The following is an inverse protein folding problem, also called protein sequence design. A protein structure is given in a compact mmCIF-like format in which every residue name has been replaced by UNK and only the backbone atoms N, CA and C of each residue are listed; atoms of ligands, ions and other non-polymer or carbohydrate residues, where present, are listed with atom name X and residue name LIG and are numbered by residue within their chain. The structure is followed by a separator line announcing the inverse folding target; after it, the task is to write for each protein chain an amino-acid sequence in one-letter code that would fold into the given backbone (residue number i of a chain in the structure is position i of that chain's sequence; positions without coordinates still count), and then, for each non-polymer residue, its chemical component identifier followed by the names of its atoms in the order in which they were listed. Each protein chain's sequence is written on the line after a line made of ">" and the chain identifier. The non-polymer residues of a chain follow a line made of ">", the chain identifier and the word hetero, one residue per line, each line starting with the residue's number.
data_IF_465754180412
#
_entry.id   IF_465754180412
#
_cell.length_a   1.000
_cell.length_b   1.000
_cell.length_c   1.000
_cell.angle_alpha   90.00
_cell.angle_beta   90.00
_cell.angle_gamma   90.00
#
_symmetry.space_group_name_H-M   'P 1'
#
loop_
_entity.id
_entity.type
_entity.pdbx_description
1 polymer ?
#
# COMPACT_ATOMS: atom_id res chain seq x y z
N UNK A 1 30.43 -75.76 38.68
CA UNK A 1 30.35 -75.43 36.74
C UNK A 1 29.73 -74.68 36.68
N UNK A 2 29.38 -73.69 37.21
CA UNK A 2 28.25 -72.48 36.67
C UNK A 2 28.67 -70.76 37.14
N UNK A 3 29.94 -70.58 36.58
CA UNK A 3 30.51 -69.02 36.76
C UNK A 3 30.96 -68.66 35.35
N UNK A 4 31.07 -69.03 34.24
CA UNK A 4 31.43 -68.23 33.23
C UNK A 4 30.78 -68.02 32.25
N UNK A 5 29.44 -67.37 32.72
CA UNK A 5 28.74 -66.50 31.37
C UNK A 5 28.16 -65.58 31.86
N UNK A 6 28.55 -64.78 32.27
CA UNK A 6 28.18 -63.40 32.86
C UNK A 6 29.10 -62.78 32.58
N UNK A 7 30.05 -62.40 31.51
CA UNK A 7 31.03 -61.68 31.45
C UNK A 7 31.05 -61.44 29.92
N UNK A 8 30.03 -62.12 29.03
CA UNK A 8 30.59 -61.59 27.61
C UNK A 8 28.69 -60.77 27.06
N UNK A 9 28.32 -60.40 28.04
CA UNK A 9 27.10 -59.18 27.86
C UNK A 9 27.25 -57.98 28.14
N UNK A 10 28.38 -57.79 28.77
CA UNK A 10 28.45 -56.32 29.15
C UNK A 10 29.40 -55.20 28.68
N UNK A 11 30.21 -56.16 26.77
CA UNK A 11 30.56 -55.29 26.30
C UNK A 11 30.01 -55.06 24.94
N UNK A 12 28.92 -55.67 25.16
CA UNK A 12 28.03 -55.39 23.65
C UNK A 12 26.90 -54.33 23.40
N UNK A 13 27.04 -53.52 24.60
CA UNK A 13 26.08 -52.32 24.99
C UNK A 13 26.57 -50.93 25.37
N UNK A 14 27.80 -50.90 24.92
CA UNK A 14 28.49 -49.60 24.86
C UNK A 14 29.02 -48.55 23.49
N UNK A 15 28.57 -49.20 22.83
CA UNK A 15 28.73 -48.66 21.46
C UNK A 15 27.57 -48.18 20.08
N UNK A 16 26.42 -48.04 21.25
CA UNK A 16 25.14 -47.21 20.18
C UNK A 16 24.87 -46.02 20.80
N UNK A 17 25.92 -45.01 21.55
CA UNK A 17 25.84 -43.72 21.95
C UNK A 17 26.72 -42.85 20.95
N UNK A 18 26.67 -43.27 19.19
CA UNK A 18 26.84 -42.44 18.41
C UNK A 18 26.39 -41.11 19.13
N UNK A 19 26.73 -40.37 19.19
CA UNK A 19 26.00 -38.65 19.05
C UNK A 19 25.53 -38.63 17.58
N UNK A 20 24.71 -38.68 17.13
CA UNK A 20 23.48 -37.84 15.90
C UNK A 20 23.76 -36.42 16.34
N UNK A 21 24.60 -35.49 16.13
CA UNK A 21 25.06 -34.10 15.77
C UNK A 21 24.23 -33.86 14.75
N UNK A 22 22.77 -33.49 14.72
CA UNK A 22 22.13 -33.24 13.87
C UNK A 22 22.71 -31.49 14.02
N UNK A 23 22.63 -31.44 12.51
CA UNK A 23 22.96 -30.04 12.37
C UNK A 23 21.56 -29.09 12.47
N UNK A 24 21.63 -28.20 13.80
CA UNK A 24 20.95 -27.38 14.10
C UNK A 24 21.48 -26.28 12.84
N UNK A 25 20.25 -26.23 11.60
CA UNK A 25 20.53 -25.05 10.68
C UNK A 25 19.87 -23.89 11.24
N UNK A 26 20.77 -23.44 11.79
CA UNK A 26 20.30 -22.02 11.93
C UNK A 26 19.74 -21.36 10.59
N UNK A 27 18.23 -21.60 10.07
CA UNK A 27 17.44 -20.53 9.61
C UNK A 27 18.28 -18.92 10.12
N UNK A 28 19.12 -18.59 8.71
CA UNK A 28 19.62 -17.51 8.29
C UNK A 28 18.56 -16.38 8.68
N UNK A 29 19.15 -15.56 9.53
CA UNK A 29 18.06 -14.34 10.35
C UNK A 29 18.04 -13.48 8.94
N UNK A 30 16.75 -13.73 8.35
CA UNK A 30 16.11 -12.93 6.92
C UNK A 30 16.42 -11.44 7.05
N UNK A 31 17.72 -11.20 7.20
CA UNK A 31 17.78 -9.82 7.33
C UNK A 31 16.87 -9.15 6.18
N UNK A 32 15.98 -7.83 6.46
CA UNK A 32 15.15 -7.27 5.47
C UNK A 32 16.01 -6.22 4.86
N UNK A 33 15.25 -6.48 3.27
CA UNK A 33 16.39 -5.24 2.29
C UNK A 33 15.79 -4.26 2.36
N UNK A 34 16.43 -2.87 2.63
CA UNK A 34 16.22 -1.37 2.26
C UNK A 34 16.00 -1.31 0.95
N UNK A 35 14.42 -1.05 0.63
CA UNK A 35 14.61 -0.32 -1.49
C UNK A 35 14.16 0.92 -1.20
N UNK A 36 13.77 1.91 -0.21
CA UNK A 36 14.46 2.80 -0.64
C UNK A 36 14.45 4.11 0.80
N UNK A 37 15.06 4.97 0.72
CA UNK A 37 14.91 5.93 1.80
C UNK A 37 14.28 7.32 1.66
N UNK A 38 13.60 8.04 2.55
CA UNK A 38 12.52 8.97 2.10
C UNK A 38 13.04 10.07 3.61
N UNK A 39 13.50 11.01 3.53
CA UNK A 39 14.23 12.02 4.47
C UNK A 39 14.80 10.99 5.70
N UNK A 40 15.01 9.84 5.53
CA UNK A 40 15.77 9.06 6.63
C UNK A 40 14.56 7.87 7.05
N UNK A 41 14.18 8.03 6.75
CA UNK A 41 12.44 6.90 6.98
C UNK A 41 13.08 6.02 5.80
N UNK A 42 13.05 4.36 6.42
CA UNK A 42 13.78 3.42 5.66
C UNK A 42 12.16 3.05 5.06
N UNK A 43 11.87 2.44 3.83
CA UNK A 43 11.12 1.21 3.45
C UNK A 43 11.88 0.17 2.80
N UNK A 44 11.19 -1.14 3.82
CA UNK A 44 11.91 -2.24 3.26
C UNK A 44 11.38 -3.43 2.27
N UNK A 45 11.70 -4.58 2.03
CA UNK A 45 11.39 -4.92 1.07
C UNK A 45 9.79 -5.54 1.28
N UNK A 46 10.00 -6.10 2.68
CA UNK A 46 8.49 -6.55 3.18
C UNK A 46 7.51 -5.39 3.04
N UNK A 47 7.81 -4.43 3.03
CA UNK A 47 6.93 -3.33 3.03
C UNK A 47 6.33 -3.15 1.76
N UNK A 48 7.23 -3.12 0.66
CA UNK A 48 7.12 -3.25 -0.94
C UNK A 48 6.21 -4.47 -1.24
N UNK A 49 6.60 -5.54 -0.97
CA UNK A 49 6.15 -6.93 -0.98
C UNK A 49 4.47 -7.06 -0.59
N UNK A 50 4.10 -6.35 0.67
CA UNK A 50 2.91 -6.36 1.32
C UNK A 50 2.09 -5.04 0.50
N UNK A 51 2.88 -4.14 -0.18
CA UNK A 51 2.30 -3.18 -0.98
C UNK A 51 1.70 -3.42 -2.64
N UNK A 52 2.54 -4.67 -2.94
CA UNK A 52 2.54 -5.33 -3.80
C UNK A 52 1.48 -6.71 -3.63
N UNK A 53 0.89 -6.94 -2.70
CA UNK A 53 -0.40 -7.88 -2.30
C UNK A 53 -1.44 -7.31 -2.09
N UNK A 54 -1.42 -5.66 -1.78
CA UNK A 54 -2.81 -5.14 -1.81
C UNK A 54 -2.88 -4.61 -3.34
N UNK A 55 -2.35 -4.31 -4.35
CA UNK A 55 -2.13 -4.39 -5.62
C UNK A 55 -2.82 -5.30 -6.32
N UNK A 56 -2.48 -6.37 -6.33
CA UNK A 56 -2.93 -7.63 -6.28
C UNK A 56 -4.61 -8.13 -6.16
N UNK A 57 -4.52 -7.74 -4.98
CA UNK A 57 -6.00 -7.61 -4.37
C UNK A 57 -7.09 -6.78 -4.94
N UNK A 58 -6.52 -5.70 -5.13
CA UNK A 58 -7.65 -4.58 -5.75
C UNK A 58 -7.41 -4.55 -7.23
N UNK A 59 -6.50 -4.93 -8.09
CA UNK A 59 -6.43 -5.51 -9.50
C UNK A 59 -7.58 -6.61 -9.56
N UNK A 60 -7.37 -7.77 -9.06
CA UNK A 60 -7.67 -9.17 -8.95
C UNK A 60 -6.87 -10.20 -9.75
N UNK A 61 -5.50 -9.43 -10.00
CA UNK A 61 -4.12 -10.27 -10.33
C UNK A 61 -3.56 -10.96 -9.65
N UNK A 62 -3.03 -11.81 -9.74
CA UNK A 62 -1.77 -12.32 -8.82
C UNK A 62 -0.86 -11.72 -8.79
N UNK A 63 0.36 -11.99 -7.69
CA UNK A 63 1.17 -10.79 -7.47
C UNK A 63 2.23 -11.02 -8.43
N UNK A 64 2.03 -12.71 -8.82
CA UNK A 64 3.29 -12.62 -10.27
C UNK A 64 3.07 -12.30 -11.36
N UNK A 65 1.46 -12.20 -11.98
CA UNK A 65 1.44 -11.03 -13.48
C UNK A 65 1.45 -9.86 -12.93
N UNK A 66 2.10 -8.95 -11.93
CA UNK A 66 2.79 -7.94 -12.26
C UNK A 66 4.07 -7.53 -12.57
N UNK A 67 3.93 -6.94 -13.45
CA UNK A 67 5.02 -6.40 -14.38
C UNK A 67 5.77 -5.73 -13.60
N UNK A 68 7.12 -5.16 -14.19
CA UNK A 68 8.47 -4.55 -13.65
C UNK A 68 7.88 -3.28 -13.47
N UNK A 69 7.14 -2.59 -13.86
CA UNK A 69 6.53 -1.41 -13.90
C UNK A 69 5.37 -1.31 -13.32
N UNK A 70 4.25 -2.05 -13.13
CA UNK A 70 3.63 -2.16 -11.92
C UNK A 70 4.35 -1.73 -10.83
N UNK A 71 5.11 -3.55 -10.14
CA UNK A 71 6.26 -3.12 -9.24
C UNK A 71 6.69 -1.88 -8.83
N UNK A 72 7.58 -0.94 -9.59
CA UNK A 72 7.93 -0.02 -9.67
C UNK A 72 7.06 1.25 -9.40
N UNK A 73 5.71 1.26 -10.07
CA UNK A 73 4.54 2.21 -9.53
C UNK A 73 4.18 2.10 -8.19
N UNK A 74 3.83 0.93 -8.07
CA UNK A 74 3.95 0.22 -5.99
C UNK A 74 5.09 1.12 -5.23
N UNK A 75 6.44 1.31 -5.84
CA UNK A 75 7.63 1.87 -5.07
C UNK A 75 7.46 3.29 -4.91
N UNK A 76 6.84 3.56 -6.21
CA UNK A 76 6.74 5.01 -6.26
C UNK A 76 5.81 5.79 -5.56
N UNK A 77 4.71 4.42 -5.36
CA UNK A 77 3.62 5.33 -4.63
C UNK A 77 4.04 5.15 -2.96
N UNK A 78 4.27 4.05 -2.81
CA UNK A 78 5.18 3.84 -1.19
C UNK A 78 6.06 5.55 -0.48
N UNK A 79 6.85 5.82 -1.59
CA UNK A 79 7.64 6.46 -1.47
C UNK A 79 6.85 7.94 -1.10
N UNK A 80 5.52 8.33 -1.89
CA UNK A 80 4.87 9.41 -1.75
C UNK A 80 3.78 8.96 -0.89
N UNK A 81 3.27 8.19 -0.37
CA UNK A 81 2.57 8.15 1.14
C UNK A 81 3.65 8.12 2.12
N UNK A 82 5.41 7.83 1.97
CA UNK A 82 6.02 8.21 3.90
C UNK A 82 6.02 9.85 3.27
N UNK A 83 6.07 10.47 2.23
CA UNK A 83 6.03 11.96 1.73
C UNK A 83 4.68 13.04 3.15
N UNK A 84 3.55 12.24 2.21
CA UNK A 84 2.42 12.54 2.59
C UNK A 84 2.16 12.35 3.85
N UNK A 85 2.45 11.22 4.43
CA UNK A 85 2.44 10.79 6.33
C UNK A 85 3.57 11.79 6.66
N UNK A 86 4.23 11.94 6.77
CA UNK A 86 5.25 13.09 7.04
C UNK A 86 4.57 14.51 7.77
N UNK A 87 3.67 14.36 6.54
CA UNK A 87 2.62 16.19 6.80
C UNK A 87 1.76 15.82 7.65
N UNK A 88 1.54 14.34 8.22
CA UNK A 88 0.45 14.23 9.24
C UNK A 88 0.95 14.11 10.74
N UNK A 89 2.56 13.84 11.41
CA UNK A 89 2.61 14.19 12.09
C UNK A 89 2.66 15.73 12.78
N UNK A 90 1.56 16.08 12.73
CA UNK A 90 1.11 17.25 13.38
C UNK A 90 0.03 16.95 14.54
N UNK A 91 0.11 17.45 15.98
CA UNK A 91 -0.67 17.07 17.57
C UNK A 91 -1.54 17.77 16.68
N UNK A 92 -2.52 18.35 15.50
CA UNK A 92 -3.78 18.58 15.46
C UNK A 92 -4.38 17.91 14.49
N UNK A 93 -3.49 16.45 13.58
CA UNK A 93 -3.78 16.06 13.21
C UNK A 93 -4.86 14.96 13.71
N UNK A 94 -5.87 14.55 12.95
CA UNK A 94 -7.02 13.85 13.56
C UNK A 94 -6.77 12.63 12.55
N UNK A 95 -6.01 11.51 13.43
CA UNK A 95 -6.00 10.26 12.38
C UNK A 95 -7.60 9.22 12.86
N UNK A 96 -7.66 8.43 11.60
CA UNK A 96 -8.36 7.09 11.34
C UNK A 96 -8.70 5.92 12.97
N UNK A 97 -9.74 5.94 13.19
CA UNK A 97 -9.68 4.97 14.36
C UNK A 97 -9.73 3.46 13.53
N UNK A 98 -9.58 2.76 14.02
CA UNK A 98 -9.57 1.54 14.01
C UNK A 98 -10.74 1.09 13.37
N UNK A 99 -11.84 1.17 14.10
CA UNK A 99 -13.16 1.41 13.59
C UNK A 99 -13.75 1.54 12.99
N UNK A 100 -13.08 2.83 11.69
CA UNK A 100 -13.25 3.63 10.83
C UNK A 100 -12.60 2.71 9.80
N UNK A 101 -11.73 2.33 9.84
CA UNK A 101 -11.29 1.21 9.00
C UNK A 101 -11.54 -0.23 8.75
N UNK A 102 -12.13 -0.82 9.78
CA UNK A 102 -12.52 -2.02 9.92
C UNK A 102 -14.16 -1.87 9.28
N UNK A 103 -14.97 -0.49 9.38
CA UNK A 103 -16.18 -0.55 8.48
C UNK A 103 -15.74 -0.46 7.17
N UNK A 104 -15.07 0.42 6.70
CA UNK A 104 -14.34 0.64 5.32
C UNK A 104 -14.08 -1.18 4.61
N UNK A 105 -13.64 -2.02 5.01
CA UNK A 105 -12.90 -3.34 5.30
C UNK A 105 -14.38 -4.11 4.95
N UNK A 106 -15.04 -3.95 5.71
CA UNK A 106 -16.36 -4.39 5.45
C UNK A 106 -17.46 -4.18 4.40
N UNK A 107 -17.24 -2.78 3.96
CA UNK A 107 -18.21 -2.16 2.48
C UNK A 107 -17.74 -2.99 1.62
N UNK A 108 -15.74 -3.21 1.65
CA UNK A 108 -15.01 -3.92 0.77
C UNK A 108 -15.19 -4.99 0.53
N UNK A 109 -15.61 -5.76 1.65
CA UNK A 109 -15.61 -7.10 1.68
C UNK A 109 -17.50 -7.84 0.76
N UNK A 110 -18.27 -6.78 0.62
CA UNK A 110 -19.38 -6.93 0.05
C UNK A 110 -19.74 -6.92 -1.15
N UNK A 111 -18.06 -6.05 -1.80
CA UNK A 111 -18.04 -6.24 -3.09
C UNK A 111 -17.54 -7.42 -3.64
N UNK A 112 -16.99 -8.39 -2.61
CA UNK A 112 -16.67 -9.61 -3.24
C UNK A 112 -17.37 -10.78 -2.80
N UNK A 113 -18.21 -11.32 -3.98
CA UNK A 113 -18.90 -12.60 -3.69
C UNK A 113 -18.72 -13.47 -3.09
N UNK A 114 -17.32 -13.73 -3.37
CA UNK A 114 -16.69 -15.39 -3.01
C UNK A 114 -15.81 -15.41 -1.59
N UNK A 115 -16.41 -14.05 -1.01
CA UNK A 115 -15.67 -13.67 0.80
C UNK A 115 -16.98 -13.26 1.25
N UNK A 116 -18.52 -13.83 0.61
CA UNK A 116 -19.29 -13.27 1.33
C UNK A 116 -19.36 -14.49 3.03
N UNK A 117 -18.84 -15.28 2.87
CA UNK A 117 -18.76 -16.14 4.39
C UNK A 117 -17.00 -15.93 5.13
N UNK A 118 -17.41 -15.76 6.57
CA UNK A 118 -15.73 -15.62 7.05
C UNK A 118 -14.96 -16.25 6.47
N UNK A 119 -14.77 -17.54 6.07
CA UNK A 119 -13.78 -18.16 5.71
C UNK A 119 -13.84 -17.71 4.11
N UNK A 120 -14.60 -17.76 3.20
CA UNK A 120 -14.54 -17.27 1.98
C UNK A 120 -13.37 -16.15 1.96
N UNK A 121 -14.00 -15.03 3.25
CA UNK A 121 -13.01 -13.76 2.98
C UNK A 121 -11.10 -14.70 3.52
N UNK A 122 -11.56 -15.26 4.38
CA UNK A 122 -10.21 -15.46 5.04
C UNK A 122 -9.26 -16.38 3.85
N UNK A 123 -10.07 -17.50 3.17
CA UNK A 123 -9.49 -17.93 1.91
C UNK A 123 -8.88 -16.60 0.87
N UNK A 124 -9.61 -15.55 0.25
CA UNK A 124 -9.32 -14.79 -0.25
C UNK A 124 -8.16 -14.15 0.21
N UNK A 125 -7.96 -13.18 1.20
CA UNK A 125 -6.64 -12.65 1.65
C UNK A 125 -5.59 -13.59 1.92
N UNK A 126 -5.36 -14.95 2.34
CA UNK A 126 -4.63 -15.71 2.10
C UNK A 126 -3.92 -15.85 0.80
N UNK A 127 -4.92 -16.04 -0.49
CA UNK A 127 -4.70 -16.33 -1.86
C UNK A 127 -3.81 -15.23 -1.87
N UNK A 128 -4.09 -13.76 -1.32
CA UNK A 128 -2.85 -12.71 -1.59
C UNK A 128 -1.77 -12.39 -1.06
N UNK A 129 -1.86 -13.06 0.55
CA UNK A 129 -0.86 -13.12 1.12
C UNK A 129 -0.71 -12.28 2.69
N UNK A 130 -2.29 -11.83 2.50
CA UNK A 130 -2.75 -10.60 3.58
C UNK A 130 -3.67 -11.44 4.58
N UNK A 131 -3.53 -10.38 6.05
CA UNK A 131 -4.41 -11.05 6.86
C UNK A 131 -5.06 -9.34 6.74
N UNK A 132 -6.23 -9.93 7.37
CA UNK A 132 -7.31 -8.91 7.97
C UNK A 132 -7.04 -7.57 8.60
N UNK A 133 -6.39 -8.01 9.92
CA UNK A 133 -5.01 -6.86 10.16
C UNK A 133 -4.47 -6.03 9.85
N UNK A 134 -3.52 -6.36 9.12
CA UNK A 134 -2.76 -5.32 8.17
C UNK A 134 -3.72 -4.84 7.02
N UNK A 135 -4.90 -5.32 6.36
CA UNK A 135 -5.53 -4.68 5.48
C UNK A 135 -6.29 -3.71 6.09
N UNK A 136 -6.84 -3.94 7.74
CA UNK A 136 -7.40 -2.80 8.19
C UNK A 136 -6.24 -1.95 8.65
N UNK A 137 -5.50 -2.13 8.79
CA UNK A 137 -4.04 -0.58 8.99
C UNK A 137 -3.48 0.15 7.90
N UNK A 138 -3.71 -0.90 6.73
CA UNK A 138 -3.03 0.06 5.29
C UNK A 138 -4.71 0.69 5.04
N UNK A 139 -5.92 0.32 5.09
CA UNK A 139 -7.02 1.02 4.98
C UNK A 139 -7.12 2.56 6.06
N UNK A 140 -6.64 2.13 6.93
CA UNK A 140 -6.27 3.27 8.32
C UNK A 140 -5.40 4.41 7.51
N UNK A 141 -4.44 4.12 7.22
CA UNK A 141 -3.44 4.92 6.80
C UNK A 141 -3.99 5.59 5.44
N UNK A 142 -4.76 5.03 4.49
CA UNK A 142 -5.26 5.57 3.33
C UNK A 142 -6.36 6.52 3.72
N UNK A 143 -7.36 6.22 4.98
CA UNK A 143 -8.14 7.25 5.37
C UNK A 143 -7.28 8.80 5.81
N UNK A 144 -6.06 8.24 6.62
CA UNK A 144 -5.21 9.43 7.17
C UNK A 144 -5.06 10.05 6.05
N UNK A 145 -4.33 10.05 4.96
CA UNK A 145 -4.24 10.27 3.79
C UNK A 145 -5.06 10.97 3.35
N UNK A 146 -6.30 10.48 3.04
CA UNK A 146 -7.55 11.35 2.10
C UNK A 146 -7.56 12.41 3.34
N UNK A 147 -7.95 12.44 4.67
CA UNK A 147 -7.99 13.21 5.11
C UNK A 147 -6.82 14.58 5.10
N UNK A 148 -5.72 14.59 5.22
CA UNK A 148 -4.53 15.07 4.76
C UNK A 148 -4.74 15.66 3.64
N UNK A 149 -5.38 15.41 2.47
CA UNK A 149 -5.18 15.83 1.19
C UNK A 149 -6.52 16.84 1.43
N UNK A 150 -7.65 16.12 1.65
CA UNK A 150 -8.93 17.64 1.98
C UNK A 150 -8.43 18.13 2.68
N UNK A 151 -7.64 18.14 3.44
CA UNK A 151 -7.28 19.63 4.51
C UNK A 151 -6.67 20.11 4.38
N UNK A 152 -5.61 19.90 3.04
CA UNK A 152 -4.66 20.87 2.86
C UNK A 152 -5.07 21.49 1.20
N UNK A 153 -5.67 20.91 0.52
CA UNK A 153 -5.87 21.31 -0.71
C UNK A 153 -7.13 21.78 -1.08
N UNK A 154 -8.32 21.03 -0.42
CA UNK A 154 -9.81 21.40 -0.49
C UNK A 154 -10.12 22.90 -0.13
N UNK A 155 -10.19 24.11 0.89
CA UNK A 155 -9.48 24.97 0.63
C UNK A 155 -9.08 26.14 -0.36
N UNK A 156 -8.26 25.83 -0.64
CA UNK A 156 -8.13 26.43 -2.32
C UNK A 156 -8.99 26.30 -3.35
N UNK A 157 -9.46 25.46 -3.50
CA UNK A 157 -10.01 25.41 -4.51
C UNK A 157 -11.53 25.92 -4.58
N UNK A 158 -11.40 26.77 -5.70
CA UNK A 158 -12.74 27.45 -5.91
C UNK A 158 -13.52 27.20 -7.30
N UNK A 159 -14.63 27.13 -7.49
CA UNK A 159 -14.80 26.16 -8.54
C UNK A 159 -16.55 27.66 -9.06
N UNK A 160 -16.33 28.32 -9.93
CA UNK A 160 -17.25 29.38 -10.54
C UNK A 160 -18.11 28.82 -10.57
N UNK A 161 -19.71 29.34 -11.32
CA UNK A 161 -20.92 28.76 -11.76
C UNK A 161 -20.08 28.87 -13.34
N UNK A 162 -19.59 29.27 -14.02
CA UNK A 162 -19.08 29.22 -15.60
C UNK A 162 -18.01 27.92 -15.95
N UNK A 163 -17.36 27.43 -14.71
CA UNK A 163 -17.13 26.01 -15.09
C UNK A 163 -18.36 24.71 -14.64
N UNK A 164 -18.95 25.05 -13.71
CA UNK A 164 -19.97 24.56 -13.60
C UNK A 164 -21.06 24.50 -14.70
N UNK A 165 -21.70 25.44 -15.37
CA UNK A 165 -22.29 25.93 -16.42
C UNK A 165 -21.55 24.76 -18.08
N UNK A 166 -20.75 24.99 -17.93
CA UNK A 166 -19.92 24.38 -19.03
C UNK A 166 -19.67 23.08 -18.87
N UNK A 167 -19.32 22.71 -17.61
CA UNK A 167 -19.50 20.90 -17.37
C UNK A 167 -20.71 20.82 -17.74
N UNK A 168 -21.51 20.66 -16.91
CA UNK A 168 -22.88 20.62 -17.47
C UNK A 168 -23.08 20.23 -18.84
N UNK A 169 -22.90 21.17 -19.46
CA UNK A 169 -23.55 21.63 -21.18
C UNK A 169 -22.46 20.42 -21.98
N UNK A 170 -21.07 20.46 -21.61
CA UNK A 170 -20.13 19.96 -22.51
C UNK A 170 -19.89 18.61 -22.01
N UNK A 171 -19.94 18.16 -21.02
CA UNK A 171 -20.25 16.26 -20.25
C UNK A 171 -21.01 15.98 -19.71
N UNK A 172 -21.95 16.41 -19.11
CA UNK A 172 -22.65 15.90 -17.97
C UNK A 172 -24.40 15.63 -19.21
N UNK A 173 -24.72 16.68 -20.31
CA UNK A 173 -25.61 16.37 -20.58
C UNK A 173 -25.70 15.56 -21.55
N UNK A 174 -24.56 15.31 -22.46
CA UNK A 174 -23.83 14.17 -23.40
C UNK A 174 -24.32 13.04 -23.41
N UNK A 175 -23.42 12.75 -22.14
CA UNK A 175 -23.14 11.34 -21.24
C UNK A 175 -24.77 10.99 -20.49
N UNK A 176 -25.71 11.81 -19.97
CA UNK A 176 -26.80 11.68 -19.78
C UNK A 176 -27.68 10.95 -20.81
N UNK A 177 -27.46 11.55 -22.01
CA UNK A 177 -28.23 11.43 -23.45
C UNK A 177 -27.73 9.65 -23.85
N UNK A 178 -26.12 9.83 -24.07
CA UNK A 178 -26.18 8.26 -24.33
C UNK A 178 -26.37 7.18 -23.57
N UNK A 179 -26.86 7.57 -21.97
CA UNK A 179 -27.08 6.21 -20.75
C UNK A 179 -28.63 6.26 -21.23
N UNK A 180 -29.53 7.00 -22.24
CA UNK A 180 -31.03 7.04 -21.72
C UNK A 180 -31.96 7.36 -21.10
N UNK A 181 -30.92 8.66 -20.32
CA UNK A 181 -31.70 9.34 -19.41
C UNK A 181 -32.25 10.30 -20.14
N UNK A 182 -33.18 10.84 -19.14
CA UNK A 182 -33.91 12.79 -19.85
C UNK A 182 -33.49 13.40 -19.05
N UNK A 183 -34.25 14.47 -19.55
CA UNK A 183 -33.27 16.12 -19.23
C UNK A 183 -33.65 16.22 -17.70
N UNK A 184 -32.31 16.75 -16.97
CA UNK A 184 -32.00 16.82 -15.62
C UNK A 184 -31.72 18.86 -15.51
N UNK A 185 -32.32 19.11 -14.65
CA UNK A 185 -32.36 20.47 -14.81
C UNK A 185 -30.66 20.72 -14.27
N UNK A 186 -30.13 21.89 -14.71
CA UNK A 186 -28.77 22.66 -13.98
C UNK A 186 -28.63 22.41 -12.42
N UNK A 187 -30.23 23.23 -12.08
CA UNK A 187 -30.35 23.34 -10.44
C UNK A 187 -30.23 21.92 -9.99
N UNK A 188 -30.92 21.16 -10.42
CA UNK A 188 -30.49 19.94 -9.31
C UNK A 188 -29.13 19.02 -9.41
N UNK A 189 -28.62 19.50 -10.24
CA UNK A 189 -27.43 18.83 -10.19
C UNK A 189 -25.79 19.40 -10.27
N UNK A 190 -26.27 20.77 -10.65
CA UNK A 190 -25.21 21.90 -9.99
C UNK A 190 -24.20 21.54 -8.84
N UNK A 191 -24.73 21.36 -7.29
CA UNK A 191 -24.00 20.86 -6.20
C UNK A 191 -23.18 19.82 -6.63
N UNK A 192 -23.61 18.73 -7.33
CA UNK A 192 -22.67 17.58 -7.78
C UNK A 192 -21.46 17.51 -8.66
N UNK A 193 -21.84 18.21 -9.64
CA UNK A 193 -21.07 18.95 -10.69
C UNK A 193 -19.70 20.26 -9.78
N UNK A 194 -20.12 20.75 -8.93
CA UNK A 194 -19.54 21.34 -8.80
C UNK A 194 -18.42 20.28 -7.42
N UNK A 195 -18.77 19.70 -6.95
CA UNK A 195 -18.11 18.05 -6.10
C UNK A 195 -17.52 17.69 -7.14
N UNK A 196 -17.50 16.98 -8.07
CA UNK A 196 -16.83 16.29 -9.28
C UNK A 196 -15.73 17.45 -9.59
N UNK A 197 -15.77 18.69 -10.02
CA UNK A 197 -14.44 20.09 -10.46
C UNK A 197 -14.09 19.89 -9.16
N UNK A 198 -14.61 20.19 -7.93
CA UNK A 198 -13.66 19.90 -6.58
C UNK A 198 -12.65 19.05 -6.54
N UNK A 199 -13.11 17.96 -7.21
CA UNK A 199 -12.22 16.11 -6.74
C UNK A 199 -11.31 16.52 -7.71
N UNK A 200 -11.63 16.76 -8.96
CA UNK A 200 -10.79 17.23 -10.23
C UNK A 200 -9.56 17.87 -10.41
N UNK A 201 -9.66 19.17 -9.61
CA UNK A 201 -9.06 20.54 -8.78
C UNK A 201 -8.14 19.95 -7.74
N UNK A 202 -8.79 19.13 -7.39
CA UNK A 202 -7.70 18.46 -5.60
C UNK A 202 -6.98 17.58 -6.41
N UNK A 203 -7.30 16.79 -7.48
CA UNK A 203 -6.60 15.79 -7.56
C UNK A 203 -5.13 16.15 -8.97
N UNK A 204 -5.46 17.88 -9.40
CA UNK A 204 -4.43 18.28 -9.93
C UNK A 204 -3.46 18.56 -8.96
N UNK A 205 -3.86 19.41 -8.17
CA UNK A 205 -3.10 19.78 -7.00
C UNK A 205 -2.15 18.99 -6.17
N UNK A 206 -2.61 17.52 -6.17
CA UNK A 206 -1.91 16.68 -5.47
C UNK A 206 -0.72 16.91 -6.47
N UNK A 207 -0.61 16.20 -7.47
CA UNK A 207 0.21 15.87 -8.25
C UNK A 207 1.26 17.34 -8.05
N UNK A 208 1.17 18.49 -8.52
CA UNK A 208 1.46 19.22 -8.00
C UNK A 208 2.20 19.64 -6.65
N UNK A 209 1.46 19.22 -5.70
CA UNK A 209 1.78 18.84 -4.05
C UNK A 209 2.97 17.75 -4.09
N UNK A 210 2.77 16.54 -4.70
CA UNK A 210 3.77 15.73 -4.56
C UNK A 210 5.00 15.90 -5.11
N UNK A 211 4.96 16.80 -6.35
CA UNK A 211 6.20 17.56 -6.82
C UNK A 211 7.32 17.87 -6.02
N UNK A 212 6.67 18.81 -5.20
CA UNK A 212 7.02 19.89 -4.55
C UNK A 212 8.09 18.90 -3.33
N UNK A 213 7.13 18.28 -2.19
CA UNK A 213 7.14 17.36 -1.68
C UNK A 213 8.80 16.52 -2.05
N UNK A 214 8.66 16.12 -3.30
CA UNK A 214 9.95 15.47 -3.89
C UNK A 214 11.15 15.84 -4.11
N UNK A 215 10.86 17.11 -4.18
CA UNK A 215 11.61 18.34 -5.05
C UNK A 215 13.01 18.94 -3.59
N UNK A 216 12.14 18.79 -2.64
CA UNK A 216 12.45 19.32 -1.23
C UNK A 216 12.44 18.11 -0.54
N UNK A 217 12.70 16.85 -0.56
CA UNK A 217 13.04 15.62 -0.13
C UNK A 217 14.15 15.14 -0.60
N UNK A 218 14.45 13.90 0.29
CA UNK A 218 15.97 13.54 -0.16
C UNK A 218 15.50 12.30 0.38
N UNK A 219 15.10 11.68 -1.14
CA UNK A 219 14.92 10.30 -1.62
C UNK A 219 16.16 9.44 -2.28
N UNK A 220 16.57 8.17 -1.85
CA UNK A 220 17.51 7.29 -2.02
C UNK A 220 17.16 6.14 -2.22
N UNK A 221 17.18 5.27 -3.63
CA UNK A 221 17.52 3.89 -3.70
C UNK A 221 18.59 3.56 -3.86
N UNK A 222 18.57 2.07 -3.30
CA UNK A 222 19.80 1.71 -3.11
C UNK A 222 19.91 0.51 -4.25
N UNK A 223 20.83 1.32 -5.22
CA UNK A 223 21.63 0.22 -6.03
C UNK A 223 21.29 1.52 -7.56
N UNK A 224 20.90 2.48 -7.20
CA UNK A 224 20.95 3.79 -8.64
C UNK A 224 22.20 4.27 -7.47
N UNK A 225 23.20 4.08 -8.13
CA UNK A 225 24.57 5.41 -7.43
C UNK A 225 24.14 6.77 -8.86
N UNK A 226 23.79 7.79 -7.64
CA UNK A 226 23.52 8.69 -8.17
C UNK A 226 25.42 9.04 -8.86
N UNK A 227 25.79 9.22 -10.02
CA UNK A 227 27.18 9.43 -10.38
C UNK A 227 27.00 10.58 -10.03
N UNK A 228 28.22 11.65 -9.17
CA UNK A 228 28.61 12.47 -8.61
C UNK A 228 29.04 13.53 -10.00
N UNK A 229 28.32 14.23 -10.17
CA UNK A 229 28.74 15.40 -10.71
C UNK A 229 29.97 15.56 -10.72
N UNK A 230 30.75 14.84 -12.09
CA UNK A 230 31.89 15.88 -12.01
C UNK A 230 31.92 17.16 -11.72
N UNK A 231 32.54 17.56 -11.21
CA UNK A 231 32.91 18.80 -10.74
C UNK A 231 34.07 18.97 -11.82
N UNK A 232 33.35 20.02 -12.92
CA UNK A 232 34.00 20.44 -14.54
C UNK A 232 35.61 21.53 -12.96
N UNK A 233 36.43 21.12 -12.80
CA UNK A 233 37.59 22.38 -12.26
C UNK A 233 38.20 22.98 -14.16
N UNK A 234 37.46 24.05 -13.98
CA UNK A 234 37.93 24.78 -14.77
C UNK A 234 39.65 25.61 -14.27
N UNK A 235 40.74 25.17 -14.98
CA UNK A 235 42.06 25.97 -14.60
C UNK A 235 41.88 26.77 -15.60
#
# INVERSE_FOLDING_TARGET
>A
MKVIRLQTIAVALGLLLGATQLPIAHAGEVIDRIVATVNGHIILQSDWDQALCYEALLSGRAVSFLSDDDRRAVLDRLIDQELLAEQTKSASFKHASEQEASAEVAEARKLHPDAATPEGWQALLTRYGLTEQALIEHVRQQIDLMRLVDAHLRPSVQIDSKSIEAYYRDKFVPQLKQSGGGNVPLSDVSAQIREILTQERVSELMVSWLQSLRSESKVSLPGVSQSPEEGVETR
#
